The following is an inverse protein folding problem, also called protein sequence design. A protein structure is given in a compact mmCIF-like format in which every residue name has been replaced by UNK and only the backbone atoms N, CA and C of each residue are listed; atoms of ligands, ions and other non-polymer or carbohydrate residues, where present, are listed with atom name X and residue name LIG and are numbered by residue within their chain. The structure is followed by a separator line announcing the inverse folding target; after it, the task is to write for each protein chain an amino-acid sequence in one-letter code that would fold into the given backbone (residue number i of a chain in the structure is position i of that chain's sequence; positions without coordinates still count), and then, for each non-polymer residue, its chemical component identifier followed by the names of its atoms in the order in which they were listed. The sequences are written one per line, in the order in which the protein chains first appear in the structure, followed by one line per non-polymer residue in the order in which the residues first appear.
data_IF_491759181165
#
_entry.id   IF_491759181165
#
_cell.length_a   1.000
_cell.length_b   1.000
_cell.length_c   1.000
_cell.angle_alpha   90.00
_cell.angle_beta   90.00
_cell.angle_gamma   90.00
#
_symmetry.space_group_name_H-M   'P 1'
#
loop_
_entity.id
_entity.type
_entity.pdbx_description
1 polymer ?
#
# COMPACT_ATOMS: atom_id res chain seq x y z
N UNK A 1 -53.73 33.90 1.18
CA UNK A 1 -53.46 32.51 1.46
C UNK A 1 -53.50 31.70 0.53
N UNK A 2 -51.76 31.37 0.20
CA UNK A 2 -51.00 30.85 1.05
C UNK A 2 -49.60 30.83 0.11
N UNK A 3 -48.39 31.35 1.08
CA UNK A 3 -46.85 31.06 0.08
C UNK A 3 -46.66 30.07 0.66
N UNK A 4 -46.00 29.09 0.11
CA UNK A 4 -45.03 27.88 0.34
C UNK A 4 -43.77 28.47 0.13
N UNK A 5 -42.97 29.15 1.28
CA UNK A 5 -41.44 28.89 1.32
C UNK A 5 -41.05 27.80 2.10
N UNK A 6 -40.69 26.80 0.84
CA UNK A 6 -39.99 25.57 1.38
C UNK A 6 -38.36 25.94 1.98
N UNK A 7 -38.52 25.61 3.04
CA UNK A 7 -37.04 25.74 4.19
C UNK A 7 -35.74 25.02 3.40
N UNK A 8 -34.59 25.34 3.36
CA UNK A 8 -33.47 24.74 3.40
C UNK A 8 -33.20 23.40 3.81
N UNK A 9 -32.64 22.66 3.32
CA UNK A 9 -31.72 21.43 4.19
C UNK A 9 -30.44 21.78 2.81
N UNK A 10 -29.70 22.43 2.86
CA UNK A 10 -27.73 22.28 2.64
C UNK A 10 -27.66 20.97 3.25
N UNK A 11 -27.62 19.59 2.64
CA UNK A 11 -26.71 18.37 2.64
C UNK A 11 -25.19 19.00 3.17
N UNK A 12 -24.71 19.63 3.87
CA UNK A 12 -23.61 19.80 4.27
C UNK A 12 -22.75 18.55 3.85
N UNK A 13 -21.96 18.47 2.42
CA UNK A 13 -21.04 17.49 2.41
C UNK A 13 -19.99 16.98 2.71
N UNK A 14 -20.00 16.68 4.03
CA UNK A 14 -18.60 16.44 4.78
C UNK A 14 -17.43 16.01 3.48
N UNK A 15 -16.61 16.74 3.45
CA UNK A 15 -15.97 16.57 2.72
C UNK A 15 -14.59 15.75 3.91
N UNK A 16 -14.64 14.30 3.83
CA UNK A 16 -13.81 14.10 4.37
C UNK A 16 -12.59 14.01 3.53
N UNK A 17 -12.10 15.38 3.32
CA UNK A 17 -10.47 14.97 3.15
C UNK A 17 -9.71 14.43 4.19
N UNK A 18 -10.05 13.29 4.01
CA UNK A 18 -8.38 12.20 4.84
C UNK A 18 -7.21 13.28 4.28
N UNK A 19 -7.11 14.18 5.52
CA UNK A 19 -5.64 14.26 5.68
C UNK A 19 -4.88 13.24 6.05
N UNK A 20 -3.97 12.26 5.07
CA UNK A 20 -3.39 11.35 4.89
C UNK A 20 -2.06 12.47 5.43
N UNK A 21 -2.02 12.55 6.42
CA UNK A 21 -0.20 13.24 6.89
C UNK A 21 0.51 12.31 6.33
N UNK A 22 1.20 12.96 5.74
CA UNK A 22 2.11 12.03 4.93
C UNK A 22 3.42 11.64 6.21
N UNK A 23 3.04 11.13 6.66
CA UNK A 23 3.76 9.68 7.82
C UNK A 23 5.11 9.46 7.02
N UNK A 24 6.24 10.05 7.40
CA UNK A 24 7.44 9.84 6.43
C UNK A 24 7.96 8.78 6.95
N UNK A 25 7.45 7.79 6.43
CA UNK A 25 8.14 6.19 6.55
C UNK A 25 9.45 6.14 6.42
N UNK A 26 10.35 5.48 6.68
CA UNK A 26 11.72 5.38 6.46
C UNK A 26 11.50 4.06 5.68
N UNK A 27 12.03 4.68 4.15
CA UNK A 27 11.78 3.98 3.51
C UNK A 27 12.91 1.96 3.42
N UNK A 28 13.85 2.74 4.01
CA UNK A 28 14.89 1.59 4.03
C UNK A 28 14.48 0.49 4.93
N UNK A 29 13.29 0.72 5.67
CA UNK A 29 12.80 -0.57 6.43
C UNK A 29 11.74 -1.38 5.68
N UNK A 30 11.38 -1.16 4.08
CA UNK A 30 10.74 -1.70 3.11
C UNK A 30 11.59 -2.61 2.20
N UNK A 31 12.96 -2.28 2.26
CA UNK A 31 14.07 -3.24 1.27
C UNK A 31 14.11 -4.66 2.34
N UNK A 32 14.34 -5.35 1.45
CA UNK A 32 14.18 -7.09 1.99
C UNK A 32 13.59 -7.94 0.93
N UNK A 33 13.72 -9.28 1.76
CA UNK A 33 13.12 -10.67 1.21
C UNK A 33 11.87 -10.68 1.86
N UNK A 34 10.79 -10.72 1.67
CA UNK A 34 9.15 -10.76 2.12
C UNK A 34 8.37 -12.10 1.95
N UNK A 35 7.85 -12.80 2.87
CA UNK A 35 7.13 -13.82 3.25
C UNK A 35 5.69 -13.40 3.84
N UNK A 36 4.58 -13.85 3.24
CA UNK A 36 3.26 -13.62 3.43
C UNK A 36 2.94 -14.85 4.58
N UNK A 37 3.80 -16.04 4.27
CA UNK A 37 3.73 -16.85 5.58
C UNK A 37 4.77 -17.28 6.22
N UNK A 38 4.59 -16.52 7.16
CA UNK A 38 5.29 -16.63 8.18
C UNK A 38 6.57 -17.59 8.53
N UNK A 39 7.67 -17.88 8.18
CA UNK A 39 8.57 -19.05 8.23
C UNK A 39 8.67 -19.55 6.66
N UNK A 40 7.85 -19.40 5.53
CA UNK A 40 7.78 -20.09 4.03
C UNK A 40 8.56 -19.24 2.89
N UNK A 41 8.35 -19.76 1.97
CA UNK A 41 9.02 -19.39 0.57
C UNK A 41 8.74 -18.03 0.71
N UNK A 42 9.22 -17.02 -0.30
CA UNK A 42 9.85 -15.60 -0.35
C UNK A 42 8.64 -15.39 -1.25
N UNK A 43 7.96 -14.11 -1.08
CA UNK A 43 7.14 -13.56 -2.16
C UNK A 43 7.52 -13.04 -3.16
N UNK A 44 8.25 -11.61 -2.42
CA UNK A 44 8.90 -11.06 -3.59
C UNK A 44 10.42 -10.18 -2.65
N UNK A 45 11.27 -9.60 -3.18
CA UNK A 45 12.37 -8.77 -2.77
C UNK A 45 12.22 -7.68 -3.31
N UNK A 46 12.64 -6.20 -2.31
CA UNK A 46 12.22 -5.06 -2.90
C UNK A 46 13.55 -4.55 -2.48
N UNK A 47 14.53 -4.01 -3.35
CA UNK A 47 15.83 -3.22 -2.91
C UNK A 47 15.48 -1.95 -3.82
N UNK A 48 16.08 -0.84 -3.29
CA UNK A 48 16.75 0.54 -3.84
C UNK A 48 16.11 0.71 -5.00
N UNK A 49 16.38 -0.90 -6.07
CA UNK A 49 16.20 -0.26 -7.50
C UNK A 49 14.92 -1.59 -8.12
N UNK A 50 14.57 -2.17 -7.69
CA UNK A 50 14.31 -2.91 -7.68
C UNK A 50 13.14 -3.78 -7.22
N UNK A 51 12.22 -4.17 -7.76
CA UNK A 51 10.61 -4.79 -6.86
C UNK A 51 11.11 -6.79 -7.69
N UNK A 52 11.25 -7.56 -7.15
CA UNK A 52 11.19 -8.60 -7.83
C UNK A 52 9.97 -9.95 -7.06
N UNK A 53 9.10 -10.19 -8.03
CA UNK A 53 8.49 -11.38 -7.64
C UNK A 53 9.11 -12.68 -8.43
N UNK A 54 9.31 -13.51 -6.62
CA UNK A 54 9.86 -15.28 -6.53
C UNK A 54 9.24 -15.97 -7.57
N UNK A 55 7.93 -16.04 -7.44
CA UNK A 55 6.96 -16.75 -7.97
C UNK A 55 6.85 -17.02 -9.41
N UNK A 56 7.09 -15.79 -9.88
CA UNK A 56 7.24 -15.19 -11.11
C UNK A 56 8.35 -15.31 -12.45
N UNK A 57 9.42 -15.15 -10.68
CA UNK A 57 11.06 -14.76 -11.51
C UNK A 57 10.65 -13.44 -12.31
N UNK A 58 10.04 -12.42 -11.75
CA UNK A 58 9.91 -10.92 -12.89
C UNK A 58 10.49 -10.41 -11.92
N UNK A 59 11.01 -9.06 -12.62
CA UNK A 59 12.00 -7.67 -11.89
C UNK A 59 10.94 -6.64 -12.12
N UNK A 60 10.70 -5.99 -11.45
CA UNK A 60 10.12 -4.44 -12.04
C UNK A 60 10.59 -3.34 -11.27
N UNK A 61 10.41 -2.46 -12.25
CA UNK A 61 10.70 -0.78 -11.37
C UNK A 61 9.53 -0.55 -10.91
N UNK A 62 10.08 0.00 -9.98
CA UNK A 62 8.65 0.22 -9.04
C UNK A 62 9.32 2.32 -8.28
N UNK A 63 8.51 2.88 -7.50
CA UNK A 63 8.67 4.31 -6.89
C UNK A 63 7.64 4.05 -5.39
N UNK A 64 8.65 4.61 -4.50
CA UNK A 64 8.02 4.65 -3.54
C UNK A 64 7.32 6.14 -3.17
N UNK A 65 6.40 6.52 -2.86
CA UNK A 65 5.83 7.86 -2.62
C UNK A 65 5.31 8.09 -0.84
N UNK A 66 5.96 8.02 -0.08
CA UNK A 66 5.63 7.83 1.34
C UNK A 66 5.03 6.84 1.46
N UNK A 67 3.98 6.46 2.18
CA UNK A 67 3.23 4.77 2.24
C UNK A 67 3.20 4.22 0.84
N UNK A 68 3.31 5.10 -0.17
CA UNK A 68 2.57 4.52 -1.29
C UNK A 68 3.62 3.13 -2.17
N UNK A 69 3.37 2.32 -2.41
CA UNK A 69 4.29 1.68 -3.43
C UNK A 69 3.41 1.46 -4.53
N UNK A 70 4.22 1.48 -5.93
CA UNK A 70 3.41 1.60 -7.34
C UNK A 70 4.82 0.87 -7.79
N UNK A 71 4.24 -0.27 -8.40
CA UNK A 71 5.01 -1.20 -9.24
C UNK A 71 4.79 -1.66 -10.48
N UNK A 72 5.94 -0.68 -11.68
CA UNK A 72 5.70 -0.68 -12.82
C UNK A 72 5.74 -1.68 -13.89
N UNK A 73 4.46 -2.22 -14.96
CA UNK A 73 4.53 -3.43 -15.60
C UNK A 73 4.29 -4.43 -14.87
N UNK A 74 3.75 -4.67 -13.72
CA UNK A 74 3.67 -5.60 -13.21
C UNK A 74 2.39 -5.96 -13.18
N UNK A 75 1.69 -7.05 -13.86
CA UNK A 75 0.15 -7.72 -13.75
C UNK A 75 -0.34 -8.19 -12.66
N UNK A 76 0.58 -8.26 -11.43
CA UNK A 76 -0.13 -9.19 -9.82
C UNK A 76 0.08 -7.80 -8.82
N UNK A 77 1.17 -6.90 -8.70
CA UNK A 77 0.86 -6.33 -7.74
C UNK A 77 1.20 -4.52 -8.56
N UNK A 78 0.38 -3.41 -8.62
CA UNK A 78 0.34 -2.43 -9.03
C UNK A 78 1.00 -1.90 -8.34
N UNK A 79 -0.40 -1.45 -7.41
CA UNK A 79 -0.61 0.07 -6.59
C UNK A 79 -0.33 -0.51 -4.91
N UNK A 80 -0.14 -0.32 -4.04
CA UNK A 80 0.25 -0.78 -2.68
C UNK A 80 0.29 0.48 -1.98
N UNK A 81 -0.69 0.48 -0.73
CA UNK A 81 -0.94 1.22 0.28
C UNK A 81 0.03 0.31 1.83
N UNK A 82 0.91 0.88 2.30
CA UNK A 82 1.81 0.64 3.24
C UNK A 82 1.64 1.12 4.40
N UNK A 83 0.49 -0.18 4.95
CA UNK A 83 -0.03 0.22 6.47
C UNK A 83 0.86 0.11 7.47
N UNK A 84 1.42 -0.51 7.56
CA UNK A 84 2.31 -0.81 9.30
C UNK A 84 3.87 -1.30 8.41
N UNK A 85 5.19 -0.53 8.75
CA UNK A 85 6.19 -1.08 8.24
C UNK A 85 7.31 -1.49 9.46
N UNK A 86 8.10 -1.95 9.92
CA UNK A 86 9.12 -1.94 10.73
C UNK A 86 9.99 -3.05 10.23
N UNK A 87 11.51 -3.65 11.15
CA UNK A 87 12.46 -4.15 10.95
C UNK A 87 12.01 -5.34 10.44
N UNK A 88 11.24 -5.88 10.55
CA UNK A 88 10.96 -6.97 10.13
C UNK A 88 9.42 -7.97 10.35
N UNK A 89 8.51 -6.44 9.96
CA UNK A 89 6.84 -6.94 9.63
C UNK A 89 6.73 -5.70 8.77
N UNK A 90 5.97 -6.18 7.86
CA UNK A 90 5.35 -5.23 6.34
C UNK A 90 4.05 -5.54 6.19
N UNK A 91 3.13 -4.59 6.21
CA UNK A 91 1.68 -4.63 6.02
C UNK A 91 1.11 -3.80 4.84
N UNK A 92 0.63 -4.41 3.81
CA UNK A 92 0.46 -3.74 2.37
C UNK A 92 -1.15 -4.16 2.20
N UNK A 93 -1.66 -2.88 1.81
CA UNK A 93 -3.12 -3.39 1.28
C UNK A 93 -2.77 -3.33 -0.45
N UNK A 94 -2.64 -4.12 -1.32
CA UNK A 94 -2.76 -4.20 -2.57
C UNK A 94 -4.37 -3.71 -2.87
N UNK A 95 -4.38 -2.72 -4.20
CA UNK A 95 -5.25 -1.98 -4.07
C UNK A 95 -6.20 -2.47 -5.24
N UNK A 96 -5.49 -3.31 -6.34
CA UNK A 96 -6.31 -4.06 -7.16
C UNK A 96 -6.89 -4.83 -7.20
N UNK A 97 -6.26 -5.96 -6.11
CA UNK A 97 -6.39 -7.17 -6.01
C UNK A 97 -7.43 -6.86 -4.43
N UNK A 98 -7.75 -6.08 -3.49
CA UNK A 98 -8.42 -4.97 -2.74
C UNK A 98 -8.11 -6.14 -1.56
N UNK A 99 -6.98 -6.98 -1.03
CA UNK A 99 -6.34 -7.46 -0.60
C UNK A 99 -5.27 -6.86 0.82
N UNK A 100 -5.45 -7.27 2.01
CA UNK A 100 -4.23 -6.73 3.04
C UNK A 100 -3.41 -7.80 3.54
N UNK A 101 -2.39 -7.91 3.22
CA UNK A 101 -1.25 -8.86 3.74
C UNK A 101 -0.24 -8.44 4.82
N UNK A 102 -0.53 -8.94 5.65
CA UNK A 102 1.06 -8.92 6.41
C UNK A 102 1.97 -9.98 6.17
N UNK A 103 3.57 -9.26 5.95
CA UNK A 103 4.91 -9.73 6.05
C UNK A 103 5.65 -9.94 6.64
N UNK A 104 6.39 -11.06 6.91
CA UNK A 104 7.46 -11.08 7.65
C UNK A 104 8.91 -10.99 6.78
N UNK A 105 9.84 -10.15 7.34
CA UNK A 105 10.81 -10.29 6.66
C UNK A 105 11.73 -11.93 7.01
N UNK A 106 12.48 -12.18 5.48
CA UNK A 106 13.25 -13.14 5.80
C UNK A 106 14.52 -12.90 6.68
N UNK A 107 14.46 -14.00 7.61
CA UNK A 107 15.77 -13.96 8.34
C UNK A 107 16.95 -14.71 7.43
N UNK A 108 18.45 -14.43 6.95
CA UNK A 108 19.27 -15.04 7.12
C UNK A 108 19.99 -16.25 8.37
#
# INVERSE_FOLDING_TARGET
MISCKQKTESKKSRNITSKFQKNKIDKTLIYGIWNSTKGGDADFRITENEFYLVDFFESSEFILDGILIKVKGSEYYENGVILKVSKDSLKIKWVELNVTVDYWKFKD
#
